data_IF_722504003892
#
_entry.id   IF_722504003892
#
_cell.length_a   1.000
_cell.length_b   1.000
_cell.length_c   1.000
_cell.angle_alpha   90.00
_cell.angle_beta   90.00
_cell.angle_gamma   90.00
#
_symmetry.space_group_name_H-M   'P 1'
#
loop_
_entity.id
_entity.type
_entity.pdbx_description
1 polymer ?
#
# COMPACT_ATOMS: atom_id res chain seq x y z
N UNK A 1 -27.88 -15.45 16.33
CA UNK A 1 -26.07 -15.45 16.24
C UNK A 1 -25.38 -15.07 15.14
N UNK A 2 -25.43 -15.14 14.18
CA UNK A 2 -24.80 -14.59 12.58
C UNK A 2 -25.03 -13.21 12.41
N UNK A 3 -26.18 -12.42 12.96
CA UNK A 3 -26.06 -11.02 13.36
C UNK A 3 -24.72 -10.66 14.55
N UNK A 4 -25.03 -11.53 15.28
CA UNK A 4 -23.85 -10.58 16.51
C UNK A 4 -22.28 -11.05 16.01
N UNK A 5 -22.07 -12.48 15.29
CA UNK A 5 -20.94 -12.34 14.94
C UNK A 5 -20.63 -11.37 14.24
N UNK A 6 -21.45 -11.08 12.83
CA UNK A 6 -21.46 -9.67 12.03
C UNK A 6 -20.33 -8.84 12.64
N UNK A 7 -21.28 -8.01 13.14
CA UNK A 7 -21.46 -7.05 14.09
C UNK A 7 -20.59 -7.19 14.89
N UNK A 8 -19.96 -8.23 15.81
CA UNK A 8 -18.71 -8.12 16.78
C UNK A 8 -17.38 -8.42 15.68
N UNK A 9 -17.26 -9.11 14.61
CA UNK A 9 -16.24 -9.31 13.98
C UNK A 9 -15.83 -8.13 13.33
N UNK A 10 -16.93 -7.36 12.83
CA UNK A 10 -16.63 -6.25 11.54
C UNK A 10 -15.77 -5.10 12.76
N UNK A 11 -16.59 -4.83 13.84
CA UNK A 11 -16.16 -4.27 15.42
C UNK A 11 -14.32 -4.44 15.44
N UNK A 12 -14.45 -5.45 15.87
CA UNK A 12 -13.33 -6.11 16.73
C UNK A 12 -11.97 -6.19 15.31
N UNK A 13 -12.45 -6.45 14.03
CA UNK A 13 -11.49 -5.95 13.46
C UNK A 13 -11.01 -4.48 13.05
N UNK A 14 -11.82 -4.00 13.07
CA UNK A 14 -11.51 -2.43 12.93
C UNK A 14 -10.31 -1.53 14.21
N UNK A 15 -11.33 -2.02 15.02
CA UNK A 15 -10.68 -1.58 16.57
C UNK A 15 -9.31 -2.17 16.44
N UNK A 16 -9.35 -3.49 16.02
CA UNK A 16 -7.35 -4.30 16.11
C UNK A 16 -6.75 -3.28 14.67
N UNK A 17 -7.59 -2.51 14.04
CA UNK A 17 -6.43 -1.87 13.15
C UNK A 17 -6.01 -0.35 13.00
N UNK A 18 -6.79 0.18 14.55
CA UNK A 18 -6.43 1.51 14.31
C UNK A 18 -5.07 1.59 14.97
N UNK A 19 -4.60 3.06 14.80
CA UNK A 19 -3.37 3.18 15.43
C UNK A 19 -3.53 2.99 16.81
N UNK A 20 -2.42 3.12 17.23
CA UNK A 20 -1.76 3.31 19.14
C UNK A 20 -2.39 4.43 19.75
N UNK A 21 -2.66 5.61 19.14
CA UNK A 21 -3.29 6.64 20.07
C UNK A 21 -4.88 6.19 19.79
N UNK A 22 -5.50 6.04 19.05
CA UNK A 22 -6.86 5.72 19.74
C UNK A 22 -7.12 4.10 19.78
N UNK A 23 -6.47 3.45 20.10
CA UNK A 23 -6.80 2.05 20.63
C UNK A 23 -6.91 2.84 22.34
N UNK A 24 -5.54 3.66 23.14
CA UNK A 24 -6.19 4.05 23.99
C UNK A 24 -7.76 4.61 24.41
N UNK A 25 -8.34 5.19 23.51
CA UNK A 25 -9.79 5.47 23.51
C UNK A 25 -10.44 5.14 23.66
N UNK A 26 -10.30 3.93 23.19
CA UNK A 26 -11.49 2.71 22.95
C UNK A 26 -11.49 1.64 23.98
N UNK A 27 -10.35 1.27 24.59
CA UNK A 27 -9.86 0.97 25.65
C UNK A 27 -10.18 1.67 26.83
N UNK A 28 -10.34 2.85 27.07
CA UNK A 28 -10.94 3.73 27.90
C UNK A 28 -12.35 3.41 28.42
N UNK A 29 -12.98 3.29 27.15
CA UNK A 29 -14.68 2.69 26.52
C UNK A 29 -14.98 1.49 26.99
N UNK A 30 -13.76 0.63 27.77
CA UNK A 30 -13.87 -0.96 27.95
C UNK A 30 -13.87 -1.80 26.49
N UNK A 31 -13.69 -1.40 25.63
CA UNK A 31 -12.82 -2.06 24.40
C UNK A 31 -11.21 -3.11 24.17
N UNK A 32 -11.41 -4.14 24.69
CA UNK A 32 -10.17 -4.78 23.98
C UNK A 32 -10.25 -5.48 22.81
N UNK A 33 -9.51 -5.30 21.75
CA UNK A 33 -9.27 -5.73 20.76
C UNK A 33 -8.35 -7.12 20.40
N UNK A 34 -9.23 -8.50 19.86
CA UNK A 34 -8.72 -9.47 19.33
C UNK A 34 -9.01 -9.81 18.08
N UNK A 35 -7.87 -9.29 17.25
CA UNK A 35 -7.91 -9.82 15.60
C UNK A 35 -8.62 -11.17 15.19
N UNK A 36 -7.77 -12.51 16.18
CA UNK A 36 -8.12 -13.70 16.22
C UNK A 36 -9.65 -14.18 15.92
N UNK A 37 -9.99 -13.38 17.00
CA UNK A 37 -11.40 -13.53 17.34
C UNK A 37 -12.41 -12.47 16.42
N UNK A 38 -12.04 -12.20 16.05
CA UNK A 38 -12.54 -10.71 14.93
C UNK A 38 -12.93 -11.93 13.74
N UNK A 39 -11.61 -12.21 13.23
CA UNK A 39 -11.72 -13.35 12.41
C UNK A 39 -12.30 -14.38 12.51
N UNK A 40 -12.43 -14.95 13.53
CA UNK A 40 -13.26 -16.27 13.63
C UNK A 40 -14.76 -16.25 13.33
N UNK A 41 -14.89 -15.37 14.18
CA UNK A 41 -16.60 -14.67 14.19
C UNK A 41 -16.75 -14.17 12.69
N UNK A 42 -15.82 -13.65 11.84
CA UNK A 42 -16.37 -13.72 10.57
C UNK A 42 -16.36 -15.24 9.79
N UNK A 43 -15.43 -15.59 10.05
CA UNK A 43 -15.43 -16.92 9.22
C UNK A 43 -16.86 -18.23 10.03
N UNK A 44 -17.30 -17.72 11.19
CA UNK A 44 -18.65 -18.08 11.51
C UNK A 44 -19.77 -17.56 10.81
N UNK A 45 -19.97 -16.11 10.73
CA UNK A 45 -20.96 -15.60 10.11
C UNK A 45 -20.90 -16.17 8.61
N UNK A 46 -19.93 -15.96 7.86
CA UNK A 46 -20.22 -17.10 6.48
C UNK A 46 -20.84 -17.87 6.21
N UNK A 47 -20.81 -18.85 7.50
CA UNK A 47 -21.64 -19.98 7.24
C UNK A 47 -23.25 -20.24 7.20
N UNK A 48 -23.72 -18.52 7.33
CA UNK A 48 -25.09 -18.31 7.58
C UNK A 48 -25.78 -18.83 6.36
N UNK A 49 -27.13 -18.61 6.31
CA UNK A 49 -27.84 -18.57 4.91
C UNK A 49 -28.21 -17.60 4.71
N UNK A 50 -28.40 -16.58 5.15
CA UNK A 50 -29.10 -15.28 5.20
C UNK A 50 -28.12 -14.09 4.39
N UNK A 51 -28.14 -13.40 4.25
CA UNK A 51 -27.43 -12.08 3.44
C UNK A 51 -26.16 -11.36 4.27
N UNK A 52 -25.89 -11.85 5.48
CA UNK A 52 -24.98 -11.68 6.50
C UNK A 52 -23.68 -12.48 5.67
N UNK A 53 -23.84 -13.77 5.20
CA UNK A 53 -22.83 -14.37 4.52
C UNK A 53 -21.71 -13.90 3.56
N UNK A 54 -22.71 -13.32 2.68
CA UNK A 54 -21.75 -12.56 1.77
C UNK A 54 -20.98 -12.13 2.04
N UNK A 55 -21.89 -10.73 3.36
CA UNK A 55 -21.01 -9.37 3.52
C UNK A 55 -19.84 -9.63 4.47
N UNK A 56 -19.84 -11.04 5.32
CA UNK A 56 -19.16 -11.72 6.44
C UNK A 56 -17.68 -12.06 4.87
N UNK A 57 -18.35 -12.96 3.87
CA UNK A 57 -17.14 -12.88 3.14
C UNK A 57 -16.49 -11.98 2.06
N UNK A 58 -17.17 -10.73 1.99
CA UNK A 58 -16.64 -9.64 1.33
C UNK A 58 -15.46 -9.04 2.22
N UNK A 59 -16.17 -8.94 3.54
CA UNK A 59 -15.41 -8.12 4.76
C UNK A 59 -14.15 -9.05 5.04
N UNK A 60 -13.88 -10.31 4.84
CA UNK A 60 -12.69 -10.80 5.04
C UNK A 60 -11.98 -11.17 3.56
N UNK A 61 -12.15 -11.02 2.53
CA UNK A 61 -11.57 -10.36 0.82
C UNK A 61 -11.42 -9.47 1.23
N UNK A 62 -12.03 -8.05 1.82
CA UNK A 62 -11.33 -6.93 1.61
C UNK A 62 -9.85 -6.99 2.68
N UNK A 63 -10.28 -7.45 3.62
CA UNK A 63 -8.93 -7.85 5.10
C UNK A 63 -7.92 -8.48 4.35
N UNK A 64 -7.97 -9.50 3.75
CA UNK A 64 -7.14 -10.64 2.98
C UNK A 64 -6.53 -9.65 1.78
N UNK A 65 -6.72 -9.36 1.14
CA UNK A 65 -6.36 -8.53 -0.12
C UNK A 65 -5.76 -7.06 0.23
N UNK A 66 -6.73 -6.36 1.10
CA UNK A 66 -6.26 -5.45 0.95
C UNK A 66 -5.67 -4.38 1.87
N UNK A 67 -5.99 -4.68 3.28
CA UNK A 67 -5.58 -4.63 4.48
C UNK A 67 -4.70 -4.92 4.93
N UNK A 68 -4.03 -6.26 4.54
CA UNK A 68 -2.81 -7.25 5.19
C UNK A 68 -1.94 -6.67 4.25
N UNK A 69 -1.99 -6.79 2.77
CA UNK A 69 -0.87 -6.04 2.20
C UNK A 69 -0.63 -4.56 2.10
N UNK A 70 -1.41 -3.81 2.43
CA UNK A 70 -1.30 -2.34 2.40
C UNK A 70 -0.40 -1.86 4.15
N UNK A 71 -0.47 -2.65 5.06
CA UNK A 71 -0.30 -2.90 6.45
C UNK A 71 1.23 -3.54 6.74
N UNK A 72 1.14 -4.61 5.61
CA UNK A 72 2.33 -5.69 5.92
C UNK A 72 2.53 -6.59 6.80
N UNK A 73 0.99 -6.91 7.70
CA UNK A 73 1.01 -7.71 8.74
C UNK A 73 1.43 -8.60 9.03
N UNK A 74 1.62 -9.24 7.67
CA UNK A 74 2.74 -10.83 7.64
C UNK A 74 4.13 -10.62 7.04
N UNK A 75 4.20 -9.60 7.14
CA UNK A 75 6.03 -9.13 6.68
C UNK A 75 5.91 -9.76 4.99
N UNK A 76 6.98 -10.74 4.75
CA UNK A 76 6.75 -11.22 3.30
C UNK A 76 6.47 -12.23 3.39
N UNK A 77 5.76 -12.58 3.90
CA UNK A 77 4.25 -13.87 4.14
C UNK A 77 3.07 -13.33 2.90
N UNK A 78 2.89 -12.56 1.88
CA UNK A 78 1.96 -12.31 1.08
C UNK A 78 1.01 -13.31 0.95
N UNK A 79 1.08 -14.58 0.91
CA UNK A 79 0.82 -15.95 0.07
C UNK A 79 -0.27 -16.20 1.23
N UNK A 80 0.16 -16.48 2.08
CA UNK A 80 -1.28 -16.75 3.64
C UNK A 80 -2.30 -15.81 2.99
N UNK A 81 -2.36 -14.71 3.04
CA UNK A 81 -3.58 -13.98 2.09
C UNK A 81 -4.44 -14.50 1.31
N UNK A 82 -3.15 -14.47 -0.06
CA UNK A 82 -3.94 -15.31 -0.98
C UNK A 82 -4.17 -16.37 -1.01
N UNK A 83 -4.19 -17.36 -0.42
CA UNK A 83 -4.67 -18.27 -0.02
C UNK A 83 -5.78 -18.62 0.32
N UNK A 84 -6.34 -17.61 1.13
CA UNK A 84 -7.27 -17.58 2.01
C UNK A 84 -8.69 -16.61 1.05
N UNK A 85 -8.04 -15.56 0.27
CA UNK A 85 -9.04 -15.10 -0.88
C UNK A 85 -9.75 -16.25 -2.10
N UNK A 86 -8.35 -17.08 -2.09
CA UNK A 86 -8.78 -18.01 -3.03
C UNK A 86 -9.98 -19.03 -2.67
N UNK A 87 -9.86 -19.65 -1.13
CA UNK A 87 -10.65 -20.01 -1.05
C UNK A 87 -11.95 -19.92 -0.65
N UNK A 88 -12.15 -18.33 -0.34
CA UNK A 88 -13.19 -17.81 -0.04
C UNK A 88 -14.27 -17.80 -0.97
N UNK A 89 -13.44 -16.97 -2.28
CA UNK A 89 -13.37 -16.91 -3.89
C UNK A 89 -14.92 -18.43 -4.50
N UNK A 90 -13.84 -19.59 -4.55
CA UNK A 90 -14.08 -20.66 -4.50
C UNK A 90 -15.69 -20.97 -4.23
N UNK A 91 -15.72 -20.84 -2.65
CA UNK A 91 -16.71 -21.77 -1.74
C UNK A 91 -18.05 -20.39 -1.98
N UNK A 92 -17.80 -19.45 -2.62
CA UNK A 92 -19.00 -18.10 -3.22
C UNK A 92 -19.15 -18.32 -4.66
N UNK A 93 -18.55 -19.09 -5.78
CA UNK A 93 -18.57 -18.61 -6.85
C UNK A 93 -19.79 -18.74 -7.84
N UNK A 94 -20.20 -20.53 -7.02
CA UNK A 94 -21.54 -21.20 -7.28
C UNK A 94 -23.05 -20.34 -7.49
N UNK A 95 -23.03 -18.87 -5.95
CA UNK A 95 -23.90 -18.18 -5.80
C UNK A 95 -23.52 -16.85 -6.39
N UNK A 96 -22.58 -16.47 -6.11
CA UNK A 96 -21.84 -14.87 -6.25
C UNK A 96 -20.92 -14.69 -7.32
N UNK A 97 -20.19 -16.30 -7.62
CA UNK A 97 -19.61 -15.52 -9.06
C UNK A 97 -19.63 -14.47 -10.14
N UNK A 98 -20.76 -13.80 -10.35
CA UNK A 98 -21.40 -12.97 -11.37
C UNK A 98 -21.71 -11.90 -10.57
N UNK A 99 -21.67 -11.48 -8.99
CA UNK A 99 -22.01 -10.58 -8.53
C UNK A 99 -20.71 -9.65 -8.61
N UNK A 100 -20.57 -7.86 -8.88
CA UNK A 100 -20.06 -7.06 -9.01
C UNK A 100 -19.09 -7.45 -8.24
N UNK A 101 -18.98 -6.86 -6.52
CA UNK A 101 -18.25 -7.21 -5.84
C UNK A 101 -17.36 -8.37 -5.61
N UNK A 102 -17.65 -9.67 -6.08
CA UNK A 102 -17.21 -10.91 -5.81
C UNK A 102 -15.83 -10.59 -7.20
N UNK A 103 -16.63 -10.04 -8.33
CA UNK A 103 -15.96 -9.82 -9.41
C UNK A 103 -14.48 -9.03 -9.12
N UNK A 104 -14.91 -7.96 -8.58
CA UNK A 104 -14.04 -6.85 -8.08
C UNK A 104 -13.40 -7.82 -6.74
N UNK A 105 -12.82 -8.14 -6.47
CA UNK A 105 -12.14 -9.16 -4.99
C UNK A 105 -11.24 -10.39 -6.09
N UNK A 106 -12.41 -10.86 -7.45
CA UNK A 106 -11.42 -11.71 -8.45
C UNK A 106 -10.28 -10.85 -8.78
N UNK A 107 -10.66 -9.33 -9.49
CA UNK A 107 -9.23 -8.72 -10.11
C UNK A 107 -8.37 -8.25 -8.80
N UNK A 108 -8.89 -8.02 -7.58
CA UNK A 108 -7.99 -7.82 -6.33
C UNK A 108 -6.98 -9.02 -6.16
N UNK A 109 -7.57 -10.43 -6.44
CA UNK A 109 -6.71 -11.54 -6.08
C UNK A 109 -5.32 -11.43 -7.44
N UNK A 110 -5.58 -11.71 -8.50
CA UNK A 110 -4.97 -11.36 -9.98
C UNK A 110 -4.11 -10.89 -9.69
N UNK A 111 -4.05 -9.19 -9.20
CA UNK A 111 -3.21 -8.28 -8.98
C UNK A 111 -2.44 -8.58 -7.88
N UNK A 112 -3.03 -8.92 -6.53
CA UNK A 112 -1.35 -10.12 -5.75
C UNK A 112 -0.79 -10.52 -6.19
N UNK A 113 -1.48 -11.79 -7.26
CA UNK A 113 -0.49 -12.85 -8.11
C UNK A 113 -0.37 -11.87 -9.05
N UNK A 114 0.29 -10.85 -9.60
CA UNK A 114 0.82 -10.15 -10.27
C UNK A 114 -0.19 -10.29 -12.46
N UNK A 115 -1.25 -10.72 -12.01
CA UNK A 115 -1.68 -10.79 -13.04
C UNK A 115 -2.41 -9.73 -13.43
N UNK A 116 -1.90 -8.34 -14.00
CA UNK A 116 -2.34 -7.10 -13.82
C UNK A 116 -3.67 -7.10 -15.10
N UNK A 117 -3.16 -8.40 -16.46
CA UNK A 117 -4.43 -8.22 -17.53
C UNK A 117 -5.86 -8.84 -17.26
N UNK A 118 -5.46 -9.92 -16.45
CA UNK A 118 -6.63 -11.17 -16.15
C UNK A 118 -7.08 -9.79 -14.57
N UNK A 119 -6.55 -9.52 -14.03
CA UNK A 119 -7.20 -8.17 -13.30
C UNK A 119 -7.67 -7.32 -13.89
N UNK A 120 -7.52 -6.23 -14.80
CA UNK A 120 -8.22 -5.25 -15.77
C UNK A 120 -9.45 -6.34 -16.14
N UNK A 121 -9.66 -7.30 -16.94
CA UNK A 121 -10.70 -7.85 -17.34
C UNK A 121 -11.71 -7.85 -16.09
N UNK A 122 -11.06 -8.82 -15.45
CA UNK A 122 -12.13 -8.79 -14.00
C UNK A 122 -12.78 -7.23 -13.41
N UNK A 123 -12.13 -6.11 -12.69
CA UNK A 123 -12.41 -5.08 -12.67
C UNK A 123 -13.53 -4.47 -13.84
N UNK A 124 -13.15 -4.81 -15.29
CA UNK A 124 -14.27 -4.20 -16.60
C UNK A 124 -15.66 -5.03 -15.88
N UNK A 125 -15.38 -6.27 -16.02
CA UNK A 125 -16.62 -7.00 -16.04
C UNK A 125 -17.15 -6.77 -14.28
N UNK A 126 -16.55 -6.62 -13.14
CA UNK A 126 -16.99 -5.65 -12.60
C UNK A 126 -17.86 -4.53 -12.37
N UNK A 127 -17.20 -3.73 -13.33
CA UNK A 127 -17.73 -2.67 -13.12
C UNK A 127 -18.80 -2.31 -14.41
N UNK A 128 -19.16 -3.27 -15.25
CA UNK A 128 -20.36 -3.41 -16.17
C UNK A 128 -21.28 -4.18 -15.47
N UNK A 129 -21.28 -4.93 -14.23
CA UNK A 129 -22.23 -5.80 -13.40
C UNK A 129 -23.02 -4.70 -12.45
N UNK A 130 -22.10 -4.03 -11.95
CA UNK A 130 -22.35 -2.86 -10.95
C UNK A 130 -23.73 -1.87 -11.59
N UNK A 131 -24.10 -1.82 -10.96
CA UNK A 131 -25.66 -0.72 -10.87
C UNK A 131 -25.35 0.36 -10.53
N UNK A 132 -24.44 0.82 -9.35
CA UNK A 132 -23.73 2.07 -8.82
C UNK A 132 -22.68 2.37 -9.25
N UNK A 133 -22.38 3.72 -9.35
CA UNK A 133 -21.08 4.77 -9.37
C UNK A 133 -20.46 4.12 -8.84
N UNK A 134 -20.15 4.20 -7.22
CA UNK A 134 -19.19 3.33 -6.65
C UNK A 134 -18.74 2.42 -6.71
N UNK A 135 -19.34 1.66 -7.31
CA UNK A 135 -18.24 0.62 -7.70
C UNK A 135 -17.95 0.45 -9.30
N UNK A 136 -18.17 1.37 -10.03
CA UNK A 136 -17.40 1.55 -11.15
C UNK A 136 -16.86 2.45 -10.76
N UNK A 137 -16.62 3.59 -9.91
CA UNK A 137 -15.57 4.30 -9.57
C UNK A 137 -14.61 3.64 -9.39
N UNK A 138 -15.01 2.44 -7.86
CA UNK A 138 -13.70 1.38 -7.16
C UNK A 138 -12.87 0.93 -8.39
N UNK A 139 -13.66 0.22 -9.38
CA UNK A 139 -13.07 -0.75 -10.48
C UNK A 139 -12.21 0.21 -11.41
N UNK A 140 -12.38 1.20 -11.38
CA UNK A 140 -11.40 2.05 -12.23
C UNK A 140 -10.49 2.80 -11.62
N UNK A 141 -10.71 2.95 -10.32
CA UNK A 141 -9.47 3.06 -9.67
C UNK A 141 -8.09 2.02 -9.49
N UNK A 142 -9.11 0.58 -9.49
CA UNK A 142 -8.03 -0.66 -9.69
C UNK A 142 -7.45 -0.80 -10.82
N UNK A 143 -8.51 -0.19 -11.99
CA UNK A 143 -7.59 -0.49 -13.24
C UNK A 143 -6.78 0.64 -13.55
N UNK A 144 -6.82 2.09 -12.98
CA UNK A 144 -5.50 2.64 -13.32
C UNK A 144 -4.46 2.40 -12.29
N UNK A 145 -4.66 1.71 -11.19
CA UNK A 145 -3.91 1.08 -10.82
C UNK A 145 -2.87 -0.17 -11.29
N UNK A 146 -3.61 -0.68 -11.98
CA UNK A 146 -2.85 -1.71 -12.60
C UNK A 146 -2.19 -1.51 -13.73
N UNK A 147 -2.59 0.08 -14.56
CA UNK A 147 -2.35 0.55 -15.42
C UNK A 147 -0.66 0.79 -15.14
N UNK A 148 -0.95 1.69 -13.99
CA UNK A 148 0.43 2.12 -13.19
C UNK A 148 1.60 1.15 -12.86
N UNK A 149 0.98 0.19 -12.46
CA UNK A 149 1.79 -1.31 -11.92
C UNK A 149 2.55 -1.65 -13.65
N UNK A 150 1.67 -1.61 -14.45
CA UNK A 150 2.72 -1.98 -15.71
C UNK A 150 3.47 -0.69 -16.57
N UNK A 151 3.65 0.46 -15.97
CA UNK A 151 4.04 1.39 -16.60
C UNK A 151 3.47 2.08 -17.50
N UNK A 152 2.35 1.78 -17.78
CA UNK A 152 1.09 2.13 -18.73
C UNK A 152 0.43 3.46 -18.55
N UNK A 153 1.74 4.43 -18.66
CA UNK A 153 1.37 6.15 -18.39
C UNK A 153 0.15 6.56 -18.69
N UNK A 154 -0.06 6.01 -20.23
CA UNK A 154 -1.08 6.91 -20.79
C UNK A 154 -2.69 6.41 -20.28
N UNK A 155 -2.61 5.41 -20.12
CA UNK A 155 -3.81 4.55 -20.03
C UNK A 155 -3.99 5.44 -18.36
N UNK A 156 -2.80 4.74 -17.40
CA UNK A 156 -3.25 5.19 -16.79
C UNK A 156 -3.49 6.30 -16.01
N UNK A 157 -3.03 7.69 -16.71
CA UNK A 157 -3.51 8.78 -16.85
C UNK A 157 -5.19 8.96 -17.14
N UNK A 158 -5.36 8.19 -17.85
CA UNK A 158 -6.82 7.89 -18.52
C UNK A 158 -7.89 8.20 -17.07
N UNK A 159 -7.45 7.04 -16.70
CA UNK A 159 -8.34 6.32 -15.48
C UNK A 159 -8.39 7.36 -14.06
N UNK A 160 -7.12 7.80 -13.88
CA UNK A 160 -6.96 8.72 -12.99
C UNK A 160 -7.71 10.17 -13.33
N UNK A 161 -7.87 10.79 -14.59
CA UNK A 161 -8.31 11.78 -14.95
C UNK A 161 -9.54 11.71 -14.66
N UNK A 162 -10.43 10.62 -15.02
CA UNK A 162 -11.66 10.04 -14.68
C UNK A 162 -12.01 10.24 -13.42
N UNK A 163 -11.42 9.54 -12.81
CA UNK A 163 -11.57 9.49 -11.03
C UNK A 163 -11.31 10.84 -10.51
N UNK A 164 -10.84 11.94 -10.99
CA UNK A 164 -10.62 13.29 -10.37
C UNK A 164 -11.44 13.75 -10.71
N UNK A 165 -12.08 13.95 -11.98
CA UNK A 165 -13.21 14.23 -12.45
C UNK A 165 -15.01 13.81 -11.46
N UNK A 166 -15.01 12.61 -11.61
CA UNK A 166 -16.09 12.05 -10.83
C UNK A 166 -16.19 11.59 -9.91
N UNK A 167 -15.19 11.26 -9.06
CA UNK A 167 -15.41 10.89 -7.73
C UNK A 167 -15.84 12.05 -6.68
N UNK A 168 -16.40 11.30 -5.48
CA UNK A 168 -16.51 12.46 -4.56
C UNK A 168 -15.24 12.32 -3.26
N UNK A 169 -14.51 11.66 -3.33
CA UNK A 169 -13.35 10.94 -2.50
C UNK A 169 -12.09 11.66 -3.25
N UNK A 170 -11.16 12.07 -2.52
CA UNK A 170 -9.51 12.09 -2.87
C UNK A 170 -9.15 12.35 -3.81
N UNK A 171 -9.85 13.62 -4.50
CA UNK A 171 -9.98 14.51 -6.04
C UNK A 171 -8.40 14.29 -6.52
N UNK A 172 -7.74 15.43 -4.83
CA UNK A 172 -6.51 16.08 -5.06
C UNK A 172 -5.40 14.79 -5.52
N UNK A 173 -6.17 13.83 -4.56
CA UNK A 173 -4.67 12.24 -4.81
C UNK A 173 -5.48 11.93 -6.60
N UNK A 174 -6.04 11.95 -6.84
CA UNK A 174 -6.31 10.94 -8.34
C UNK A 174 -5.58 12.56 -9.09
N UNK A 175 -6.19 14.03 -8.90
CA UNK A 175 -5.15 15.31 -9.88
C UNK A 175 -3.46 14.76 -9.59
N UNK A 176 -3.02 14.23 -8.71
CA UNK A 176 -1.88 14.36 -8.53
C UNK A 176 -1.16 13.12 -9.52
N UNK A 177 -2.05 12.17 -8.80
CA UNK A 177 -1.83 10.72 -9.77
C UNK A 177 -1.95 10.94 -11.64
N UNK A 178 -2.80 11.70 -12.59
CA UNK A 178 -2.85 12.24 -13.12
C UNK A 178 -1.91 12.84 -13.56
N UNK A 179 -1.21 14.04 -12.98
CA UNK A 179 -0.09 14.86 -13.31
C UNK A 179 0.83 14.03 -13.28
N UNK A 180 1.41 12.90 -12.30
CA UNK A 180 2.42 12.24 -12.48
C UNK A 180 2.59 11.12 -13.96
N UNK A 181 1.61 10.72 -14.40
CA UNK A 181 1.54 9.83 -15.43
C UNK A 181 1.39 10.68 -16.42
N UNK A 182 1.23 11.72 -16.47
CA UNK A 182 1.30 12.78 -17.83
C UNK A 182 2.40 13.26 -18.00
N UNK A 183 3.47 13.35 -16.83
CA UNK A 183 4.57 14.13 -16.88
C UNK A 183 5.67 13.15 -16.85
N UNK A 184 5.15 11.71 -16.64
CA UNK A 184 5.97 10.16 -16.85
C UNK A 184 5.99 9.73 -18.35
N UNK A 185 5.19 9.92 -18.78
CA UNK A 185 5.03 9.83 -20.51
C UNK A 185 5.62 11.36 -20.81
N UNK A 186 6.21 12.43 -20.31
CA UNK A 186 6.97 13.01 -21.32
C UNK A 186 6.11 14.46 -21.56
N UNK A 187 4.92 14.82 -20.97
CA UNK A 187 4.13 16.10 -21.00
C UNK A 187 4.20 16.58 -19.87
N UNK A 188 5.20 17.45 -19.59
CA UNK A 188 5.51 18.15 -18.67
C UNK A 188 4.41 19.27 -18.57
N UNK A 189 4.12 19.99 -19.64
CA UNK A 189 3.28 21.10 -19.58
C UNK A 189 1.68 20.85 -19.07
N UNK A 190 1.51 19.71 -19.06
CA UNK A 190 0.07 19.39 -18.72
C UNK A 190 -0.10 18.92 -17.23
N UNK A 191 1.33 18.24 -17.26
CA UNK A 191 1.82 17.77 -16.04
C UNK A 191 2.02 18.89 -14.72
N UNK A 192 2.35 20.04 -14.75
CA UNK A 192 2.53 21.04 -14.65
C UNK A 192 1.18 22.09 -14.13
N UNK A 193 0.54 22.39 -15.33
CA UNK A 193 -0.65 22.54 -15.46
C UNK A 193 -2.07 22.04 -14.78
N UNK A 194 -2.03 20.66 -14.13
CA UNK A 194 -2.57 19.57 -13.57
C UNK A 194 -2.28 19.69 -11.90
N UNK A 195 -0.80 19.86 -11.52
CA UNK A 195 -0.15 20.30 -10.43
C UNK A 195 -0.43 21.28 -10.22
N UNK A 196 -0.84 22.81 -10.86
CA UNK A 196 -1.28 23.81 -10.37
C UNK A 196 -2.79 23.98 -9.29
N UNK A 197 -3.95 22.98 -10.74
CA UNK A 197 -4.97 22.87 -10.14
C UNK A 197 -5.38 22.09 -8.83
N UNK A 198 -4.11 21.52 -8.44
CA UNK A 198 -4.53 20.83 -6.86
C UNK A 198 -4.66 21.65 -5.77
N UNK A 199 -5.31 22.23 -5.31
CA UNK A 199 -5.97 23.02 -4.58
C UNK A 199 -5.28 22.89 -2.90
N UNK A 200 -5.20 23.89 -2.45
CA UNK A 200 -3.72 23.79 -1.33
C UNK A 200 -4.70 23.09 -0.17
N UNK A 201 -4.65 22.78 1.02
CA UNK A 201 -5.18 21.36 1.74
C UNK A 201 -6.09 22.35 3.15
N UNK A 202 -7.56 22.42 2.69
CA UNK A 202 -8.62 22.83 3.78
C UNK A 202 -7.94 22.65 5.04
N UNK A 203 -8.74 23.12 5.91
CA UNK A 203 -9.32 22.69 7.48
C UNK A 203 -9.32 21.23 7.48
N UNK A 204 -8.77 20.25 8.41
CA UNK A 204 -8.66 19.17 8.78
C UNK A 204 -8.01 18.29 7.90
N UNK A 205 -6.69 19.08 7.44
CA UNK A 205 -5.99 18.12 6.99
C UNK A 205 -5.54 16.38 7.39
N UNK A 206 -5.62 16.16 6.07
CA UNK A 206 -4.85 14.26 6.35
C UNK A 206 -3.60 14.02 5.83
N UNK A 207 -2.51 13.64 6.36
CA UNK A 207 -1.49 13.38 5.98
C UNK A 207 -1.10 12.90 4.81
N UNK A 208 -2.17 12.44 4.06
CA UNK A 208 -2.46 12.50 2.60
C UNK A 208 -2.27 13.81 2.02
N UNK A 209 -2.87 14.47 1.98
CA UNK A 209 -3.12 15.86 1.68
C UNK A 209 -1.69 16.45 1.56
N UNK A 210 -1.26 16.45 3.15
CA UNK A 210 -0.16 17.59 3.46
C UNK A 210 1.00 16.65 2.53
N UNK A 211 1.48 15.55 2.44
CA UNK A 211 2.64 14.78 1.21
C UNK A 211 2.19 14.74 -0.19
N UNK A 212 1.02 15.15 -0.60
CA UNK A 212 0.39 15.74 -1.94
C UNK A 212 1.09 17.00 -2.37
N UNK A 213 0.61 17.82 -1.19
CA UNK A 213 1.18 19.58 -1.26
C UNK A 213 2.87 19.80 -1.54
N UNK A 214 3.25 18.71 -0.37
CA UNK A 214 4.92 19.00 -0.58
C UNK A 214 5.13 18.47 -2.01
N UNK A 215 4.62 17.10 -2.42
CA UNK A 215 5.52 16.67 -3.67
C UNK A 215 4.67 17.38 -4.83
N UNK A 216 3.71 18.17 -5.14
CA UNK A 216 3.19 18.73 -5.66
C UNK A 216 4.31 19.96 -5.77
N UNK A 217 4.36 20.83 -4.46
CA UNK A 217 5.53 22.20 -4.84
C UNK A 217 7.02 21.78 -5.16
N UNK A 218 7.39 20.18 -5.28
CA UNK A 218 8.71 20.06 -5.48
C UNK A 218 8.86 19.85 -6.86
N UNK A 219 7.66 19.06 -7.52
CA UNK A 219 7.20 19.11 -8.90
C UNK A 219 7.21 20.51 -9.75
N UNK A 220 6.59 20.89 -9.24
CA UNK A 220 6.65 22.18 -9.48
C UNK A 220 7.98 23.23 -9.92
N UNK A 221 9.19 22.96 -9.30
CA UNK A 221 10.14 23.35 -9.06
C UNK A 221 11.07 23.39 -10.34
N UNK A 222 11.19 23.92 -11.43
CA UNK A 222 11.85 24.30 -12.83
C UNK A 222 13.02 23.23 -13.17
N UNK A 223 12.88 22.17 -14.21
CA UNK A 223 13.60 21.14 -14.49
C UNK A 223 13.87 21.02 -15.93
N UNK A 224 14.93 21.07 -16.52
CA UNK A 224 15.01 20.41 -17.78
C UNK A 224 14.06 19.16 -18.21
N UNK A 225 13.66 19.74 -19.57
CA UNK A 225 12.09 18.15 -19.91
C UNK A 225 12.72 17.09 -19.07
N UNK A 226 13.81 16.05 -19.53
CA UNK A 226 13.67 15.23 -19.27
C UNK A 226 14.09 14.39 -17.88
N UNK A 227 14.58 15.76 -17.07
CA UNK A 227 14.71 15.70 -15.76
C UNK A 227 13.71 15.56 -15.06
N UNK A 228 12.50 16.26 -16.04
CA UNK A 228 11.44 16.76 -14.90
C UNK A 228 10.61 15.35 -15.02
N UNK A 229 10.55 14.82 -16.48
CA UNK A 229 9.67 13.21 -16.40
C UNK A 229 10.85 12.81 -15.58
N UNK A 230 11.89 12.15 -15.57
CA UNK A 230 12.14 11.73 -14.87
C UNK A 230 12.00 11.47 -12.94
N UNK A 231 11.50 12.88 -12.74
CA UNK A 231 11.42 13.14 -11.37
C UNK A 231 10.14 12.69 -11.03
N UNK A 232 9.14 12.93 -12.32
CA UNK A 232 7.54 12.44 -12.15
C UNK A 232 7.62 10.98 -11.96
N UNK A 233 8.22 9.88 -12.86
CA UNK A 233 8.45 8.43 -12.75
C UNK A 233 8.92 7.92 -11.23
N UNK A 234 9.80 8.71 -10.92
CA UNK A 234 10.28 8.55 -9.92
C UNK A 234 9.49 8.68 -8.67
N UNK A 235 8.57 9.63 -8.60
CA UNK A 235 7.68 10.09 -7.73
C UNK A 235 6.37 9.19 -7.43
N UNK A 236 6.22 8.72 -9.19
CA UNK A 236 4.80 7.00 -8.95
C UNK A 236 5.70 5.91 -8.61
N UNK A 237 7.00 5.68 -8.16
CA UNK A 237 7.37 4.62 -7.83
C UNK A 237 7.40 4.79 -6.50
N UNK A 238 7.64 6.24 -6.20
CA UNK A 238 7.63 6.15 -4.59
C UNK A 238 6.42 6.06 -3.87
N UNK A 239 5.28 6.19 -4.63
CA UNK A 239 3.44 6.01 -4.24
C UNK A 239 3.60 4.32 -4.33
N UNK A 240 4.23 3.61 -5.17
CA UNK A 240 4.28 1.99 -5.47
C UNK A 240 5.01 1.83 -4.30
N UNK A 241 5.94 2.27 -3.88
CA UNK A 241 6.63 1.30 -2.48
C UNK A 241 5.85 1.77 -1.55
N UNK A 242 5.58 3.03 -1.23
CA UNK A 242 4.37 3.23 -0.16
C UNK A 242 3.09 2.97 0.56
N UNK A 243 2.50 2.23 -0.66
CA UNK A 243 1.23 1.13 -1.19
C UNK A 243 1.47 -0.17 -0.97
N UNK A 244 3.22 -0.17 -0.93
CA UNK A 244 3.12 -1.88 -0.62
C UNK A 244 2.40 -2.50 -2.05
N UNK A 245 2.54 -1.95 -3.42
CA UNK A 245 2.36 -2.58 -4.68
C UNK A 245 3.49 -2.92 -5.41
N UNK A 246 4.84 -2.35 -5.16
CA UNK A 246 5.77 -2.84 -6.05
C UNK A 246 6.35 -4.56 -6.10
N UNK A 247 5.34 -5.34 -4.65
CA UNK A 247 5.70 -6.80 -5.38
C UNK A 247 4.47 -7.45 -6.22
N UNK A 248 3.55 -6.59 -6.64
CA UNK A 248 2.31 -6.83 -8.07
C UNK A 248 3.16 -6.15 -8.88
N UNK A 249 4.27 -5.59 -9.71
CA UNK A 249 5.01 -5.41 -10.83
C UNK A 249 5.39 -6.55 -11.30
N UNK A 250 4.87 -6.85 -12.88
CA UNK A 250 6.14 -7.53 -13.46
C UNK A 250 7.77 -7.40 -13.64
N UNK A 251 8.26 -8.93 -13.77
CA UNK A 251 9.45 -8.62 -13.47
C UNK A 251 10.51 -7.84 -14.76
N UNK A 252 9.66 -7.24 -15.72
CA UNK A 252 10.35 -6.51 -16.90
C UNK A 252 10.13 -4.63 -16.33
N UNK A 253 9.45 -4.79 -15.48
CA UNK A 253 8.57 -3.11 -14.52
C UNK A 253 9.65 -3.06 -13.85
N UNK A 254 10.60 -4.39 -12.99
CA UNK A 254 11.07 -3.83 -12.00
C UNK A 254 12.29 -3.76 -12.18
N UNK A 255 13.14 -3.94 -13.60
CA UNK A 255 14.27 -3.43 -14.62
C UNK A 255 13.67 -1.80 -14.57
N UNK A 256 13.24 -1.31 -15.37
CA UNK A 256 12.71 -0.42 -15.89
C UNK A 256 12.48 0.57 -14.22
N UNK A 257 12.32 -0.38 -13.72
CA UNK A 257 12.20 0.98 -12.34
C UNK A 257 13.32 0.92 -11.73
N UNK A 258 14.17 0.01 -11.41
CA UNK A 258 15.78 0.07 -11.01
C UNK A 258 16.61 1.01 -11.75
N UNK A 259 15.87 1.14 -13.40
CA UNK A 259 17.12 1.90 -14.09
C UNK A 259 16.81 3.06 -13.98
N UNK A 260 15.68 3.69 -14.08
CA UNK A 260 15.19 4.64 -14.01
C UNK A 260 15.76 5.29 -12.26
N UNK A 261 15.70 4.86 -11.49
CA UNK A 261 15.86 4.91 -9.80
C UNK A 261 17.24 5.42 -10.17
N UNK A 262 18.38 4.43 -10.50
CA UNK A 262 19.83 4.58 -10.34
C UNK A 262 20.27 5.70 -11.27
N UNK A 263 19.47 6.56 -12.64
CA UNK A 263 19.43 8.11 -13.23
C UNK A 263 19.45 8.69 -12.35
N UNK A 264 18.24 8.49 -11.65
CA UNK A 264 17.50 9.27 -10.45
C UNK A 264 18.71 9.91 -9.20
N UNK A 265 19.12 9.30 -8.78
CA UNK A 265 20.22 9.02 -7.56
C UNK A 265 21.34 9.91 -8.13
N UNK A 266 21.54 9.74 -9.46
CA UNK A 266 22.87 10.52 -9.90
C UNK A 266 21.85 12.06 -10.19
N UNK A 267 21.42 12.29 -11.15
CA UNK A 267 20.80 13.70 -11.99
C UNK A 267 19.72 14.35 -11.00
N UNK A 268 19.25 13.46 -9.79
CA UNK A 268 18.34 14.09 -9.07
C UNK A 268 19.02 13.78 -7.91
N UNK A 269 20.29 14.49 -7.15
CA UNK A 269 20.21 14.32 -5.70
C UNK A 269 19.22 14.88 -4.78
N UNK A 270 18.69 15.50 -5.09
CA UNK A 270 17.55 15.63 -3.59
C UNK A 270 16.77 14.53 -4.08
N UNK A 271 16.12 13.97 -4.61
CA UNK A 271 15.42 12.60 -4.77
C UNK A 271 16.22 11.35 -4.61
N UNK A 272 17.39 11.44 -4.46
CA UNK A 272 18.81 9.75 -4.07
C UNK A 272 18.63 9.05 -2.98
N UNK A 273 17.83 9.65 -1.91
CA UNK A 273 17.42 8.75 -0.69
C UNK A 273 16.13 7.80 -1.33
N UNK A 274 15.48 8.71 -1.64
CA UNK A 274 14.01 7.87 -2.42
C UNK A 274 14.24 7.18 -3.35
N UNK A 275 14.73 7.02 -4.50
CA UNK A 275 15.80 6.28 -5.53
C UNK A 275 16.06 4.93 -4.58
N UNK A 276 16.94 5.51 -4.02
CA UNK A 276 17.46 3.64 -3.14
C UNK A 276 16.47 3.54 -2.50
N UNK A 277 15.39 4.19 -1.62
CA UNK A 277 14.56 3.36 -0.88
C UNK A 277 13.63 2.33 -1.76
N UNK A 278 13.08 2.75 -3.32
CA UNK A 278 12.34 2.13 -3.86
C UNK A 278 13.40 1.03 -4.79
N UNK A 279 14.39 1.19 -4.87
CA UNK A 279 15.11 0.23 -5.27
C UNK A 279 15.45 -1.15 -4.94
N UNK A 280 15.17 -0.73 -3.12
CA UNK A 280 15.73 -1.58 -1.80
C UNK A 280 14.16 -2.67 -1.57
N UNK A 281 13.23 -1.92 -2.22
CA UNK A 281 11.79 -2.49 -2.39
C UNK A 281 11.38 -3.23 -3.87
N UNK A 282 12.14 -2.93 -4.33
CA UNK A 282 12.51 -3.97 -5.84
C UNK A 282 13.11 -5.40 -5.81
N UNK A 283 14.54 -4.82 -5.26
CA UNK A 283 15.42 -5.68 -4.74
C UNK A 283 14.93 -6.68 -3.53
N UNK A 284 13.82 -6.58 -2.64
CA UNK A 284 13.69 -7.59 -1.62
C UNK A 284 12.74 -8.71 -2.16
N UNK A 285 12.45 -8.44 -3.40
CA UNK A 285 12.13 -9.48 -4.30
C UNK A 285 12.52 -10.50 -5.16
N UNK A 286 13.91 -10.19 -5.07
CA UNK A 286 15.04 -10.51 -6.23
C UNK A 286 15.95 -11.00 -5.71
N UNK A 287 17.08 -9.83 -4.68
CA UNK A 287 18.06 -9.62 -4.56
C UNK A 287 18.12 -8.99 -3.23
N UNK A 288 18.50 -9.91 -1.78
CA UNK A 288 18.39 -9.34 -0.65
C UNK A 288 19.66 -8.76 -0.10
N UNK A 289 20.90 -9.36 -1.30
CA UNK A 289 21.58 -8.27 -1.16
C UNK A 289 21.93 -7.18 -1.67
N UNK A 290 21.58 -6.90 -2.40
CA UNK A 290 21.26 -5.50 -3.50
C UNK A 290 20.35 -4.93 -2.77
N UNK A 291 19.06 -5.34 -2.17
CA UNK A 291 18.27 -4.74 -0.90
C UNK A 291 18.92 -3.98 0.08
N UNK A 292 19.52 -4.92 0.47
CA UNK A 292 20.13 -3.99 1.69
C UNK A 292 20.83 -3.29 1.60
N UNK A 293 21.94 -3.30 0.14
CA UNK A 293 22.99 -2.16 0.20
C UNK A 293 21.85 -1.07 -0.29
N UNK A 294 20.72 -1.23 -1.51
CA UNK A 294 20.50 -0.01 -1.47
C UNK A 294 19.44 0.83 -0.10
N UNK A 295 18.83 0.26 0.91
CA UNK A 295 18.18 0.24 2.13
C UNK A 295 19.21 0.97 2.82
N UNK A 296 20.39 0.50 2.86
CA UNK A 296 21.47 0.99 4.04
C UNK A 296 21.46 2.42 3.33
N UNK A 297 21.96 2.61 1.95
CA UNK A 297 22.23 4.00 1.47
C UNK A 297 20.50 4.82 1.77
N UNK A 298 19.83 4.43 1.37
CA UNK A 298 18.76 5.36 1.68
C UNK A 298 18.63 5.35 3.08
N UNK A 299 18.45 4.93 4.28
CA UNK A 299 19.04 5.25 5.39
C UNK A 299 19.90 6.18 5.95
N UNK A 300 21.14 6.13 5.37
CA UNK A 300 22.55 6.97 5.57
C UNK A 300 21.92 8.51 4.69
N UNK A 301 21.38 8.55 3.44
CA UNK A 301 20.85 9.87 2.38
C UNK A 301 19.67 10.53 3.57
N UNK A 302 18.61 9.37 4.24
CA UNK A 302 17.40 9.97 4.58
C UNK A 302 17.53 10.88 6.06
N UNK A 303 19.19 10.62 6.69
CA UNK A 303 18.58 10.77 8.08
C UNK A 303 18.50 12.62 8.18
N UNK A 304 19.02 13.26 7.05
CA UNK A 304 19.49 14.74 7.14
C UNK A 304 18.23 15.26 6.31
N UNK A 305 17.58 14.60 5.10
CA UNK A 305 16.08 14.78 4.84
C UNK A 305 14.69 15.16 5.75
N UNK A 306 14.84 16.72 6.01
CA UNK A 306 13.36 17.30 6.61
C UNK A 306 12.48 16.98 5.39
N UNK A 307 12.75 17.34 3.98
CA UNK A 307 11.82 17.32 3.13
C UNK A 307 11.16 15.55 3.18
N UNK A 308 11.80 14.56 3.17
CA UNK A 308 11.53 13.37 3.13
C UNK A 308 11.50 12.02 4.74
N UNK A 309 11.42 13.04 5.18
CA UNK A 309 11.84 12.54 6.64
C UNK A 309 11.16 11.37 6.75
N UNK A 310 9.73 10.18 5.96
CA UNK A 310 10.03 9.23 5.72
C UNK A 310 10.75 8.47 5.32
N UNK A 311 11.75 8.45 4.77
CA UNK A 311 12.51 7.73 4.04
C UNK A 311 12.99 7.12 4.94
N UNK A 312 14.45 7.44 6.04
CA UNK A 312 15.21 6.88 6.93
C UNK A 312 13.85 5.85 7.86
N UNK A 313 13.13 6.16 8.86
CA UNK A 313 12.65 4.77 9.27
C UNK A 313 12.06 3.58 8.29
N UNK A 314 11.42 4.26 7.31
CA UNK A 314 11.43 2.77 6.41
C UNK A 314 12.85 2.47 6.25
N UNK A 315 13.39 2.72 5.84
CA UNK A 315 14.46 1.83 5.02
C UNK A 315 15.11 1.37 6.62
N UNK A 316 14.99 1.71 7.79
CA UNK A 316 15.41 1.17 9.25
C UNK A 316 14.37 0.06 9.42
N UNK A 317 12.84 0.28 9.13
CA UNK A 317 12.06 -0.93 9.10
C UNK A 317 12.80 -2.18 8.55
N UNK A 318 12.97 -1.86 6.98
CA UNK A 318 12.88 -2.73 5.65
C UNK A 318 14.37 -3.41 5.98
N UNK A 319 15.49 -2.63 6.28
CA UNK A 319 16.84 -3.45 7.14
C UNK A 319 16.01 -4.16 8.39
N UNK A 320 15.71 -3.84 9.10
CA UNK A 320 15.00 -4.49 10.36
C UNK A 320 14.73 -5.71 10.05
N UNK A 321 13.12 -6.06 9.55
CA UNK A 321 12.94 -7.14 9.19
C UNK A 321 13.56 -8.20 8.44
N UNK A 322 14.68 -7.53 7.51
CA UNK A 322 15.51 -8.77 6.66
C UNK A 322 16.42 -9.30 7.90
N UNK A 323 17.14 -8.62 8.73
CA UNK A 323 17.90 -9.28 9.90
C UNK A 323 16.89 -10.08 11.02
N UNK A 324 15.86 -9.40 10.99
CA UNK A 324 15.22 -10.14 11.72
C UNK A 324 14.63 -12.04 11.38
N UNK A 325 14.78 -11.93 10.38
CA UNK A 325 14.84 -13.47 9.55
C UNK A 325 15.98 -14.12 9.53
N UNK A 326 17.40 -13.38 9.84
CA UNK A 326 18.28 -14.17 9.67
C UNK A 326 18.66 -13.89 11.40
N UNK A 327 18.83 -15.71 11.75
CA UNK A 327 19.53 -15.87 13.26
C UNK A 327 20.23 -15.09 13.71
N UNK A 328 21.71 -15.33 13.30
CA UNK A 328 22.54 -14.48 13.29
C UNK A 328 22.62 -13.26 13.89
N UNK A 329 21.84 -12.59 12.92
CA UNK A 329 21.39 -10.93 13.04
C UNK A 329 20.09 -10.75 13.47
N UNK A 330 19.48 -11.63 14.30
CA UNK A 330 18.10 -10.94 14.77
C UNK A 330 18.51 -10.15 16.23
N UNK A 331 19.95 -10.40 16.86
CA UNK A 331 19.86 -8.65 17.43
C UNK A 331 19.53 -7.46 17.25
N UNK A 332 20.63 -7.84 16.16
CA UNK A 332 20.65 -6.03 15.32
C UNK A 332 19.30 -5.84 14.95
N UNK A 333 18.56 -6.59 13.95
CA UNK A 333 16.96 -6.36 13.30
C UNK A 333 16.37 -6.00 14.62
N UNK A 334 15.94 -6.46 15.77
CA UNK A 334 15.49 -6.32 16.41
C UNK A 334 16.16 -4.64 17.13
N UNK A 335 17.26 -4.06 17.41
CA UNK A 335 18.05 -2.78 17.41
C UNK A 335 17.22 -1.69 17.00
N UNK A 336 17.65 -1.88 15.45
CA UNK A 336 16.92 -0.98 14.01
C UNK A 336 15.21 -1.17 14.44
N UNK A 337 14.80 -2.04 14.57
CA UNK A 337 12.87 -1.99 14.85
C UNK A 337 12.79 -0.74 16.13
N UNK A 338 13.54 -0.99 17.01
CA UNK A 338 12.90 -0.05 18.35
C UNK A 338 14.03 1.49 17.74
N UNK A 339 14.94 1.70 16.90
CA UNK A 339 15.59 2.68 16.53
C UNK A 339 14.48 3.47 15.58
N UNK A 340 14.09 2.60 14.61
CA UNK A 340 12.36 3.15 13.70
C UNK A 340 11.68 3.65 14.62
N UNK A 341 11.18 3.05 15.69
CA UNK A 341 10.89 3.31 16.17
C UNK A 341 10.60 4.76 17.08
N UNK A 342 11.63 4.66 17.83
CA UNK A 342 11.65 5.90 19.07
C UNK A 342 12.49 7.11 18.40
N UNK A 343 13.50 7.19 17.44
CA UNK A 343 14.55 7.89 17.14
C UNK A 343 14.09 8.85 15.85
N UNK A 344 12.59 8.64 15.19
CA UNK A 344 12.40 9.48 14.25
C UNK A 344 10.63 9.40 14.28
N UNK A 345 10.03 10.94 14.16
CA UNK A 345 8.56 11.33 14.36
C UNK A 345 7.98 12.15 13.69
N UNK A 346 7.00 12.80 13.54
CA UNK A 346 6.51 13.62 12.69
C UNK A 346 6.65 13.83 10.93
N UNK A 347 6.79 12.30 10.44
CA UNK A 347 7.35 11.96 9.39
C UNK A 347 5.61 11.54 7.92
N UNK A 348 5.64 11.76 6.95
CA UNK A 348 4.80 10.90 6.17
C UNK A 348 4.38 9.52 6.51
N UNK A 349 3.13 9.21 6.54
CA UNK A 349 2.71 7.61 6.71
C UNK A 349 3.34 7.20 8.16
N UNK A 350 3.38 7.83 9.26
CA UNK A 350 4.03 7.49 10.51
C UNK A 350 3.02 6.82 11.00
N UNK A 351 1.83 7.00 11.05
CA UNK A 351 0.89 6.00 11.74
C UNK A 351 0.84 4.07 11.03
N UNK A 352 1.03 4.50 10.02
CA UNK A 352 1.22 3.45 8.63
C UNK A 352 2.53 2.16 9.30
N UNK A 353 3.87 2.62 9.65
CA UNK A 353 5.08 2.25 9.57
C UNK A 353 4.98 2.00 11.44
N UNK A 354 3.99 2.62 12.01
CA UNK A 354 3.90 2.13 13.74
C UNK A 354 3.46 0.99 13.63
N UNK A 355 2.43 0.42 13.09
CA UNK A 355 1.55 -0.97 12.88
C UNK A 355 2.27 -1.68 12.67
N UNK A 356 3.34 -1.46 11.26
CA UNK A 356 4.28 -2.70 10.49
C UNK A 356 4.99 -3.18 12.17
N UNK A 357 5.90 -1.39 12.64
CA UNK A 357 7.03 -1.96 13.36
C UNK A 357 6.51 -2.73 14.66
N UNK A 358 5.19 -2.46 15.50
CA UNK A 358 4.65 -3.10 16.34
C UNK A 358 4.35 -4.71 15.69
N UNK A 359 3.67 -5.02 14.70
CA UNK A 359 3.03 -6.16 14.29
C UNK A 359 4.58 -6.82 14.38
N UNK A 360 5.71 -6.45 13.76
CA UNK A 360 6.76 -6.80 14.13
C UNK A 360 7.61 -7.61 15.33
N UNK A 361 7.45 -6.15 16.02
CA UNK A 361 7.98 -6.92 17.42
C UNK A 361 6.87 -7.64 18.44
N UNK A 362 5.81 -8.00 17.98
CA UNK A 362 4.81 -8.92 18.79
C UNK A 362 5.26 -10.43 17.91
N UNK A 363 5.91 -10.37 16.34
CA UNK A 363 6.05 -11.85 16.05
C UNK A 363 7.77 -12.02 16.93
N UNK A 364 8.54 -11.13 17.08
CA UNK A 364 9.93 -11.65 17.78
C UNK A 364 9.43 -12.22 18.98
N UNK A 365 8.02 -11.45 19.87
CA UNK A 365 8.30 -11.71 21.25
C UNK A 365 7.49 -13.28 21.02
N UNK A 366 6.41 -13.53 20.21
CA UNK A 366 6.32 -15.15 20.36
C UNK A 366 7.20 -16.13 19.93
N UNK A 367 7.76 -15.92 18.92
CA UNK A 367 9.30 -16.64 18.37
C UNK A 367 9.85 -16.98 19.95
N UNK A 368 10.25 -15.67 20.61
CA UNK A 368 11.37 -15.63 21.54
C UNK A 368 10.52 -16.50 22.58
N UNK A 369 9.73 -17.13 23.15
CA UNK A 369 8.70 -17.63 24.29
C UNK A 369 8.76 -18.89 23.44
N UNK A 370 8.22 -19.45 22.35
CA UNK A 370 8.39 -21.16 22.16
C UNK A 370 9.31 -21.95 21.56
N UNK A 371 10.48 -20.55 21.58
CA UNK A 371 12.31 -21.32 21.54
C UNK A 371 12.82 -21.72 23.41
N UNK A 372 12.02 -20.66 24.46
CA UNK A 372 12.34 -20.90 25.55
C UNK A 372 11.68 -21.83 26.16
N UNK A 373 9.97 -22.67 25.60
CA UNK A 373 9.19 -23.78 25.74
C UNK A 373 9.59 -24.79 25.15
N UNK A 374 10.59 -25.02 24.22
CA UNK A 374 11.39 -26.31 23.81
C UNK A 374 12.95 -26.34 24.82
#
# INVERSE_FOLDING_TARGET
MGSVSLGYGLFQLTVSLLPAKFVKVVQLLGFQSDRSAALAALMFCRTSRDMRAPLASLALLWYHSVVRPLLSLDGRAVSAGVAVCHQLLRETEGRYGQAALFQFFRGRLLRLESDLSGAIGAYEVAASQGQQGEVRLLCLHEIGWCRLLQLDWVEAFVAFSELAEQSRWSKAFYQYLSALCTGASGDITLASALLNDIPPPGRGRSELDTFLESRAAALREPRAPPAAQLACRLHAYELLYLWNALPSCPQDVWKAVVEDCERAALELPPLAAVAHLVCGGVFDNTCLREAERHYTRALHLGKDDSRRAYVAPHASYELAAMYCAQAKRRAEGRALLLSARDDYKDYDFESRLAVRIQAALKRLEKTGREQKSK
#
